data_IF_094649453949
#
_entry.id   IF_094649453949
#
_cell.length_a   1.000
_cell.length_b   1.000
_cell.length_c   1.000
_cell.angle_alpha   90.00
_cell.angle_beta   90.00
_cell.angle_gamma   90.00
#
_symmetry.space_group_name_H-M   'P 1'
#
loop_
_entity.id
_entity.type
_entity.pdbx_description
1 polymer ?
#
# COMPACT_ATOMS: atom_id res chain seq x y z
N UNK A 1 8.71 -14.12 -15.28
CA UNK A 1 8.21 -12.68 -14.63
C UNK A 1 6.93 -11.88 -15.28
N UNK A 2 7.19 -12.01 -16.56
CA UNK A 2 5.90 -11.56 -17.41
C UNK A 2 4.65 -11.84 -16.57
N UNK A 3 4.40 -13.60 -16.42
CA UNK A 3 2.58 -13.65 -15.69
C UNK A 3 2.53 -13.16 -14.48
N UNK A 4 3.72 -12.67 -13.76
CA UNK A 4 3.32 -12.27 -12.43
C UNK A 4 3.68 -10.91 -12.56
N UNK A 5 3.48 -10.13 -13.34
CA UNK A 5 3.37 -8.97 -13.92
C UNK A 5 1.90 -8.53 -14.40
N UNK A 6 1.54 -9.45 -15.10
CA UNK A 6 -0.35 -9.80 -15.59
C UNK A 6 -1.12 -9.83 -14.86
N UNK A 7 -0.79 -10.28 -13.54
CA UNK A 7 -1.69 -10.55 -12.57
C UNK A 7 -2.14 -9.29 -12.00
N UNK A 8 -1.83 -8.20 -11.91
CA UNK A 8 -2.46 -7.06 -11.90
C UNK A 8 -3.31 -6.18 -12.85
N UNK A 9 -3.98 -7.03 -13.68
CA UNK A 9 -5.20 -6.38 -14.30
C UNK A 9 -5.34 -4.71 -14.15
N UNK A 10 -5.54 -3.74 -15.19
CA UNK A 10 -5.71 -2.99 -14.91
C UNK A 10 -7.11 -2.47 -14.88
N UNK A 11 -8.17 -3.74 -15.26
CA UNK A 11 -8.81 -3.56 -15.33
C UNK A 11 -9.81 -4.77 -14.62
N UNK A 12 -9.29 -5.01 -12.91
CA UNK A 12 -9.66 -5.32 -11.90
C UNK A 12 -11.06 -5.09 -11.69
N UNK A 13 -12.46 -5.44 -11.13
CA UNK A 13 -13.50 -5.01 -10.93
C UNK A 13 -13.29 -4.97 -9.37
N UNK A 14 -12.17 -4.81 -8.53
CA UNK A 14 -12.74 -4.82 -7.06
C UNK A 14 -13.74 -4.52 -6.18
N UNK A 15 -14.26 -3.45 -6.62
CA UNK A 15 -15.41 -3.12 -6.73
C UNK A 15 -17.02 -2.89 -6.22
N UNK A 16 -17.09 -4.16 -7.93
CA UNK A 16 -18.18 -4.82 -8.37
C UNK A 16 -18.25 -6.08 -7.94
N UNK A 17 -17.12 -7.12 -8.17
CA UNK A 17 -17.19 -8.17 -7.55
C UNK A 17 -16.65 -8.30 -6.14
N UNK A 18 -17.48 -9.43 -5.05
CA UNK A 18 -16.82 -9.95 -3.41
C UNK A 18 -16.00 -10.64 -3.80
N UNK A 19 -14.76 -10.67 -4.72
CA UNK A 19 -13.74 -11.48 -4.90
C UNK A 19 -12.90 -10.76 -3.45
N UNK A 20 -11.72 -11.35 -3.48
CA UNK A 20 -10.78 -11.01 -2.75
C UNK A 20 -9.79 -9.91 -3.76
N UNK A 21 -9.17 -9.00 -3.49
CA UNK A 21 -7.84 -8.34 -3.98
C UNK A 21 -6.69 -9.01 -4.33
N UNK A 22 -6.70 -9.78 -5.64
CA UNK A 22 -5.54 -10.43 -5.74
C UNK A 22 -4.27 -9.36 -5.26
N UNK A 23 -3.73 -10.22 -4.39
CA UNK A 23 -2.23 -9.53 -3.78
C UNK A 23 -1.10 -10.40 -3.98
N UNK A 24 -0.53 -10.35 -5.19
CA UNK A 24 0.88 -11.12 -5.27
C UNK A 24 1.91 -10.61 -3.99
N UNK A 25 2.18 -11.76 -3.47
CA UNK A 25 2.81 -11.33 -2.56
C UNK A 25 4.31 -12.21 -3.37
N UNK A 26 5.85 -11.87 -3.30
CA UNK A 26 6.83 -12.69 -3.49
C UNK A 26 6.34 -13.47 -2.18
N UNK A 27 7.66 -15.20 -2.64
CA UNK A 27 7.66 -15.83 -1.59
C UNK A 27 9.16 -15.35 -0.94
N UNK A 28 8.73 -15.44 0.44
CA UNK A 28 9.81 -14.99 1.55
C UNK A 28 11.46 -15.74 0.92
N UNK A 29 12.04 -15.23 1.06
CA UNK A 29 13.72 -15.39 0.67
C UNK A 29 14.16 -15.65 -0.85
N UNK A 30 13.35 -15.36 -1.81
CA UNK A 30 13.47 -14.97 -3.34
C UNK A 30 13.60 -13.57 -3.70
N UNK A 31 14.54 -12.84 -2.84
CA UNK A 31 15.13 -11.49 -3.81
C UNK A 31 16.34 -11.88 -4.49
N UNK A 32 17.41 -12.70 -4.34
CA UNK A 32 18.27 -13.22 -4.98
C UNK A 32 17.92 -13.34 -6.42
N UNK A 33 17.06 -14.45 -6.69
CA UNK A 33 16.50 -14.80 -7.64
C UNK A 33 15.76 -13.73 -8.62
N UNK A 34 14.81 -12.92 -7.87
CA UNK A 34 14.50 -11.65 -7.86
C UNK A 34 15.13 -10.74 -9.28
N UNK A 35 16.47 -10.07 -8.12
CA UNK A 35 17.38 -9.39 -8.39
C UNK A 35 18.02 -10.09 -9.68
N UNK A 36 18.63 -11.05 -9.98
CA UNK A 36 19.23 -11.99 -11.03
C UNK A 36 18.54 -11.92 -12.41
N UNK A 37 16.39 -12.23 -11.77
CA UNK A 37 16.17 -12.17 -13.24
C UNK A 37 16.16 -10.65 -14.11
N UNK A 38 15.99 -9.61 -13.66
CA UNK A 38 16.39 -8.10 -13.79
C UNK A 38 17.36 -7.52 -15.00
N UNK A 39 16.86 -6.87 -15.67
CA UNK A 39 17.71 -6.43 -16.34
C UNK A 39 19.16 -5.26 -15.41
N UNK A 40 20.38 -5.24 -16.07
CA UNK A 40 21.05 -4.65 -15.07
C UNK A 40 21.08 -2.76 -15.09
N UNK A 41 20.20 -2.49 -16.35
CA UNK A 41 19.63 -0.63 -15.83
C UNK A 41 18.35 -1.04 -15.47
N UNK A 42 17.51 -1.81 -14.65
CA UNK A 42 16.17 -1.69 -14.42
C UNK A 42 16.36 -1.33 -13.12
N UNK A 43 15.74 -0.36 -13.29
CA UNK A 43 15.19 0.81 -11.69
C UNK A 43 14.17 0.52 -11.16
N UNK A 44 14.71 0.39 -10.06
CA UNK A 44 13.79 -0.28 -8.46
C UNK A 44 13.30 1.04 -7.32
N UNK A 45 12.01 0.27 -6.97
CA UNK A 45 11.90 1.27 -5.54
C UNK A 45 12.21 0.19 -4.62
N UNK A 46 12.82 1.11 -3.51
CA UNK A 46 12.70 -0.10 -2.01
C UNK A 46 12.18 0.77 -0.89
N UNK A 47 11.03 0.41 -0.22
CA UNK A 47 9.99 0.77 0.64
C UNK A 47 10.03 -0.70 1.57
N UNK A 48 9.62 0.02 2.77
CA UNK A 48 9.32 -0.50 3.93
C UNK A 48 8.00 -1.59 3.76
N UNK A 49 7.74 -2.58 3.97
CA UNK A 49 6.40 -3.52 3.66
C UNK A 49 5.93 -2.92 5.17
N UNK A 50 5.28 -2.69 5.44
CA UNK A 50 3.63 -2.01 6.56
C UNK A 50 2.69 -3.34 6.84
N UNK A 51 3.35 -3.55 8.03
CA UNK A 51 2.14 -4.59 8.48
C UNK A 51 1.08 -4.11 9.24
N UNK A 52 -0.46 -4.45 8.43
CA UNK A 52 -1.66 -3.71 8.49
C UNK A 52 -2.71 -4.61 7.70
N UNK A 53 -3.68 -3.60 7.37
CA UNK A 53 -4.94 -5.07 6.60
C UNK A 53 -4.61 -4.18 5.49
N UNK A 54 -4.68 -4.33 4.36
CA UNK A 54 -4.89 -3.46 3.07
C UNK A 54 -6.07 -3.13 2.82
N UNK A 55 -6.35 -2.16 2.72
CA UNK A 55 -7.63 -1.85 1.60
C UNK A 55 -7.63 -0.97 0.70
N UNK A 56 -8.88 -0.55 -0.30
CA UNK A 56 -8.89 0.05 -1.08
C UNK A 56 -9.62 0.88 -1.39
N UNK A 57 -9.85 1.66 -1.66
CA UNK A 57 -10.58 3.20 -2.01
C UNK A 57 -10.87 3.67 -3.09
N UNK A 58 -12.14 3.78 -3.54
CA UNK A 58 -12.67 4.45 -4.65
C UNK A 58 -13.34 5.83 -4.04
N UNK A 59 -12.77 6.53 -5.09
CA UNK A 59 -13.08 7.74 -5.38
C UNK A 59 -13.67 8.27 -6.66
N UNK A 60 -15.08 8.86 -6.88
CA UNK A 60 -15.67 9.11 -8.21
C UNK A 60 -15.69 10.94 -8.72
N UNK A 61 -15.08 11.64 -9.00
CA UNK A 61 -14.87 12.85 -9.34
C UNK A 61 -14.37 13.79 -7.59
N UNK A 62 -13.42 12.91 -7.22
CA UNK A 62 -12.56 13.23 -5.96
C UNK A 62 -13.47 13.25 -5.27
N UNK A 63 -14.43 12.37 -4.62
CA UNK A 63 -15.08 12.13 -3.34
C UNK A 63 -14.83 11.00 -3.13
N UNK A 64 -14.58 10.36 -2.04
CA UNK A 64 -14.37 9.30 -1.62
C UNK A 64 -15.94 8.35 -1.99
N UNK A 65 -16.54 7.54 -2.40
CA UNK A 65 -17.15 6.69 -2.40
C UNK A 65 -17.13 5.26 -1.39
N UNK A 66 -16.25 4.49 -1.58
CA UNK A 66 -16.42 2.89 -1.23
C UNK A 66 -14.79 3.12 -0.79
N UNK A 67 -14.99 2.32 0.24
CA UNK A 67 -13.80 1.91 0.84
C UNK A 67 -14.45 -0.02 0.66
N UNK A 68 -12.98 -1.31 0.54
CA UNK A 68 -12.94 -2.37 1.16
C UNK A 68 -11.72 -2.85 1.57
N UNK A 69 -12.10 -4.22 2.05
CA UNK A 69 -10.72 -4.89 2.69
C UNK A 69 -10.31 -5.74 1.61
N UNK A 70 -9.40 -6.50 2.15
CA UNK A 70 -8.85 -7.34 0.75
C UNK A 70 -9.67 -8.05 0.57
N UNK A 71 -10.94 -8.63 1.71
CA UNK A 71 -11.93 -10.07 1.63
C UNK A 71 -12.87 -9.52 0.90
N UNK A 72 -13.39 -8.33 0.58
CA UNK A 72 -13.98 -7.44 -0.35
C UNK A 72 -15.37 -7.00 0.68
N UNK A 73 -14.76 -6.72 2.34
CA UNK A 73 -15.85 -6.29 3.01
C UNK A 73 -15.93 -4.56 2.75
N UNK A 74 -17.03 -3.84 2.77
CA UNK A 74 -17.37 -3.00 2.93
C UNK A 74 -16.81 -2.39 3.83
N UNK A 75 -15.88 -1.19 4.08
CA UNK A 75 -15.23 -0.97 5.33
C UNK A 75 -15.85 1.12 5.74
N UNK A 76 -16.84 1.25 4.48
CA UNK A 76 -16.52 2.79 3.97
C UNK A 76 -17.19 3.64 4.94
N UNK A 77 -17.98 3.28 6.00
CA UNK A 77 -18.07 4.20 7.39
C UNK A 77 -17.12 4.63 8.12
N UNK A 78 -16.63 2.86 8.15
CA UNK A 78 -15.51 2.82 9.62
C UNK A 78 -14.65 3.95 9.15
N UNK A 79 -13.35 3.87 8.15
CA UNK A 79 -12.73 4.41 7.72
C UNK A 79 -12.56 6.25 7.59
N UNK A 80 -14.12 6.62 7.65
CA UNK A 80 -13.99 8.09 7.18
C UNK A 80 -13.47 8.72 8.61
N UNK A 81 -13.39 8.47 9.56
CA UNK A 81 -12.40 8.60 11.10
C UNK A 81 -11.14 8.72 10.69
N UNK A 82 -10.78 7.98 10.21
CA UNK A 82 -9.08 7.69 9.94
C UNK A 82 -8.45 8.85 9.40
N UNK A 83 -7.53 9.65 10.26
CA UNK A 83 -6.98 11.06 9.84
C UNK A 83 -6.16 11.16 8.37
N UNK A 84 -5.23 9.97 8.09
CA UNK A 84 -4.65 10.32 6.62
C UNK A 84 -5.82 9.53 5.57
N UNK A 85 -6.78 9.15 5.43
CA UNK A 85 -7.91 9.15 4.48
C UNK A 85 -8.23 10.51 4.33
N UNK A 86 -7.57 10.87 3.02
CA UNK A 86 -8.66 12.18 2.63
C UNK A 86 -9.98 11.73 2.16
N UNK A 87 -11.24 12.87 2.74
CA UNK A 87 -12.59 12.35 1.65
C UNK A 87 -12.25 13.21 0.65
N UNK A 88 -11.90 14.02 0.26
CA UNK A 88 -11.82 14.53 -1.10
C UNK A 88 -10.55 14.47 -1.49
N UNK A 89 -9.96 14.28 -3.23
CA UNK A 89 -8.98 14.46 -3.47
C UNK A 89 -9.18 15.29 -4.89
N UNK A 90 -8.00 16.10 -5.40
CA UNK A 90 -8.39 16.83 -6.61
C UNK A 90 -8.28 15.97 -8.14
N UNK A 91 -9.18 14.97 -8.37
CA UNK A 91 -9.27 14.42 -9.75
C UNK A 91 -10.73 14.28 -10.22
N UNK A 92 -10.86 13.83 -11.41
CA UNK A 92 -11.72 13.89 -12.13
C UNK A 92 -11.85 11.70 -12.24
N UNK A 93 -13.39 12.14 -13.08
CA UNK A 93 -13.69 10.43 -13.36
C UNK A 93 -13.25 9.28 -12.01
N UNK A 94 -12.95 7.91 -11.83
CA UNK A 94 -12.56 7.19 -11.28
C UNK A 94 -11.67 7.22 -10.75
N UNK A 95 -11.36 7.09 -9.45
CA UNK A 95 -10.06 7.07 -9.02
C UNK A 95 -9.62 5.77 -7.77
N UNK A 96 -8.55 5.05 -7.93
CA UNK A 96 -8.91 3.91 -6.69
C UNK A 96 -7.28 4.12 -6.58
N UNK A 97 -7.73 3.73 -5.00
CA UNK A 97 -6.20 3.72 -4.43
C UNK A 97 -5.86 2.60 -3.52
N UNK A 98 -5.22 2.06 -3.49
CA UNK A 98 -4.85 0.51 -2.42
C UNK A 98 -3.62 0.85 -1.00
N UNK A 99 -3.57 0.79 0.34
CA UNK A 99 -3.14 1.18 0.86
C UNK A 99 -3.35 0.17 2.44
N UNK A 100 -2.01 0.65 3.35
CA UNK A 100 -2.14 -0.49 4.45
C UNK A 100 -3.04 0.29 5.47
N UNK A 101 -3.67 -0.07 6.22
CA UNK A 101 -4.33 0.92 7.54
C UNK A 101 -3.02 -0.56 8.50
N UNK A 102 -2.53 0.37 9.42
CA UNK A 102 -1.97 -0.06 10.93
C UNK A 102 -1.94 0.85 11.63
N UNK A 103 -1.52 0.13 12.56
CA UNK A 103 -1.19 1.08 14.38
C UNK A 103 0.49 1.39 13.79
N UNK A 104 0.42 2.84 13.92
CA UNK A 104 2.26 2.98 14.00
C UNK A 104 2.59 2.80 15.76
N UNK A 105 4.22 2.45 14.82
CA UNK A 105 5.03 1.12 16.05
C UNK A 105 5.02 2.23 17.04
N UNK A 106 5.22 3.19 17.63
CA UNK A 106 5.11 4.19 18.91
C UNK A 106 3.93 3.71 20.13
N UNK A 107 2.54 2.96 19.18
CA UNK A 107 1.32 2.84 19.72
C UNK A 107 1.35 1.74 20.28
N UNK A 108 2.05 0.72 19.35
CA UNK A 108 1.72 -1.10 19.05
C UNK A 108 3.48 -1.60 19.21
N UNK A 109 3.02 -2.80 19.99
CA UNK A 109 4.20 -3.69 19.60
C UNK A 109 4.05 -4.28 18.66
N UNK A 110 5.13 -4.32 17.38
CA UNK A 110 5.46 -4.78 15.57
C UNK A 110 4.28 -5.69 15.63
N UNK A 111 3.71 -6.89 16.27
CA UNK A 111 3.36 -8.26 15.82
C UNK A 111 1.97 -7.73 16.04
N UNK A 112 1.26 -6.66 16.62
CA UNK A 112 -0.10 -6.20 16.96
C UNK A 112 -0.83 -5.24 15.73
N UNK A 113 0.20 -4.70 15.25
CA UNK A 113 -0.32 -3.77 14.10
C UNK A 113 -1.30 -4.34 13.57
N UNK A 114 -1.25 -5.84 12.57
CA UNK A 114 -2.10 -6.20 11.58
C UNK A 114 -3.24 -6.65 12.83
N UNK A 115 -3.48 -7.11 13.34
CA UNK A 115 -4.50 -7.52 14.13
C UNK A 115 -5.47 -6.72 14.86
N UNK A 116 -4.79 -5.10 14.90
CA UNK A 116 -5.57 -3.95 15.87
C UNK A 116 -6.12 -3.46 14.52
N UNK A 117 -5.48 -3.28 13.52
CA UNK A 117 -6.57 -2.66 12.32
C UNK A 117 -7.24 -3.86 11.61
N UNK A 118 -6.94 -5.24 11.94
CA UNK A 118 -8.39 -6.08 11.56
C UNK A 118 -9.15 -6.52 12.65
N UNK A 119 -8.92 -6.15 13.88
CA UNK A 119 -9.98 -6.09 14.84
C UNK A 119 -10.93 -4.39 14.43
N UNK A 120 -10.40 -3.60 14.19
CA UNK A 120 -11.07 -2.23 13.88
C UNK A 120 -12.00 -2.53 13.21
N UNK A 121 -11.44 -3.19 11.80
CA UNK A 121 -12.30 -3.17 10.89
C UNK A 121 -13.59 -4.27 11.04
N UNK A 122 -13.38 -5.04 11.66
CA UNK A 122 -14.76 -5.89 12.24
C UNK A 122 -15.47 -5.58 13.40
N UNK A 123 -14.83 -4.87 14.50
CA UNK A 123 -16.41 -4.30 15.58
C UNK A 123 -16.98 -3.47 15.50
N UNK A 124 -17.96 -3.58 16.12
CA UNK A 124 -18.50 -2.32 15.76
C UNK A 124 -18.77 -0.92 16.03
N UNK A 125 -18.02 -1.23 17.38
CA UNK A 125 -17.75 -0.05 18.27
C UNK A 125 -16.48 0.27 18.82
N UNK A 126 -15.54 -0.11 17.46
CA UNK A 126 -14.12 0.37 17.69
C UNK A 126 -13.59 1.41 17.58
N UNK A 127 -13.22 2.28 18.19
CA UNK A 127 -11.90 3.54 18.19
C UNK A 127 -11.18 3.52 17.06
N UNK A 128 -10.80 4.57 16.78
CA UNK A 128 -9.55 4.37 15.35
C UNK A 128 -8.71 5.19 15.56
N UNK A 129 -8.38 5.60 17.04
CA UNK A 129 -7.22 7.21 17.25
C UNK A 129 -6.02 6.82 17.21
N UNK A 130 -5.98 5.34 17.30
CA UNK A 130 -4.48 4.82 16.87
C UNK A 130 -3.67 4.57 15.78
N UNK A 131 -5.16 4.51 14.45
CA UNK A 131 -4.94 3.69 13.19
C UNK A 131 -4.54 4.54 12.23
N UNK A 132 -3.34 4.53 11.15
CA UNK A 132 -3.14 5.42 10.55
C UNK A 132 -3.34 4.61 8.81
N UNK A 133 -3.37 5.18 8.00
CA UNK A 133 -3.41 4.67 6.64
C UNK A 133 -1.87 4.91 5.79
N UNK A 134 -1.09 4.42 4.87
CA UNK A 134 -0.13 4.53 4.08
C UNK A 134 -0.99 3.75 2.81
N UNK A 135 -0.79 4.65 2.00
CA UNK A 135 -1.21 4.42 0.59
C UNK A 135 0.40 4.30 -0.38
N UNK A 136 0.23 3.42 -0.97
CA UNK A 136 1.40 2.68 -1.65
C UNK A 136 0.98 2.50 -3.12
N UNK A 137 -0.42 2.05 -3.64
CA UNK A 137 -0.59 1.89 -5.55
C UNK A 137 -1.85 2.54 -5.68
N UNK A 138 -1.45 3.40 -7.00
CA UNK A 138 -2.86 3.58 -7.85
C UNK A 138 -3.17 2.13 -8.99
N UNK A 139 -4.16 1.58 -8.50
CA UNK A 139 -5.21 0.76 -8.68
C UNK A 139 -5.56 0.89 -9.89
N UNK A 140 -6.28 1.65 -10.40
CA UNK A 140 -6.86 2.21 -12.18
C UNK A 140 -5.43 3.06 -12.97
N UNK A 141 -4.13 3.07 -12.37
CA UNK A 141 -3.35 4.01 -12.73
C UNK A 141 -2.47 2.99 -14.09
N UNK A 142 -2.10 3.90 -15.05
CA UNK A 142 -0.92 3.41 -15.72
C UNK A 142 0.68 4.05 -15.50
N UNK A 143 0.77 4.61 -14.57
CA UNK A 143 1.97 4.66 -13.75
C UNK A 143 2.70 3.89 -12.90
N UNK A 144 3.94 4.22 -13.39
CA UNK A 144 5.05 3.45 -12.48
C UNK A 144 5.27 3.66 -10.97
N UNK A 145 5.94 2.71 -10.55
CA UNK A 145 5.77 2.64 -8.63
C UNK A 145 5.93 4.24 -8.56
N UNK A 146 7.25 4.46 -9.13
CA UNK A 146 7.87 6.34 -8.93
C UNK A 146 6.42 7.13 -9.03
N UNK A 147 6.40 7.12 -10.03
CA UNK A 147 5.26 8.40 -10.14
C UNK A 147 3.87 8.14 -9.54
N UNK A 148 3.79 7.03 -9.48
CA UNK A 148 2.12 6.39 -8.49
C UNK A 148 2.37 7.35 -7.43
N UNK A 149 3.66 6.94 -6.17
CA UNK A 149 3.77 7.36 -5.09
C UNK A 149 4.04 9.04 -5.35
N UNK A 150 4.39 9.54 -5.98
CA UNK A 150 4.67 11.12 -6.10
C UNK A 150 3.23 12.14 -5.92
N UNK A 151 2.85 10.95 -7.40
CA UNK A 151 1.15 11.30 -7.61
C UNK A 151 0.35 11.71 -6.53
N UNK A 152 0.27 10.21 -5.74
CA UNK A 152 -0.55 10.24 -4.44
C UNK A 152 0.34 11.06 -3.31
N UNK A 153 1.58 11.33 -2.77
CA UNK A 153 1.56 12.34 -2.50
C UNK A 153 1.25 13.94 -2.45
N UNK A 154 1.48 14.25 -4.46
CA UNK A 154 0.56 15.05 -4.20
C UNK A 154 -1.07 15.17 -4.01
N UNK A 155 -1.54 14.21 -4.10
CA UNK A 155 -3.17 14.62 -3.57
C UNK A 155 -3.25 13.98 -1.83
N UNK A 156 -2.07 14.83 -1.04
CA UNK A 156 -2.54 14.99 0.17
C UNK A 156 -2.44 12.99 0.80
N UNK A 157 -2.25 12.37 -0.48
CA UNK A 157 -1.75 10.77 0.62
C UNK A 157 -0.55 11.01 1.97
N UNK A 158 -0.59 10.15 3.18
CA UNK A 158 0.42 10.03 3.30
C UNK A 158 0.89 8.05 2.45
N UNK A 159 2.35 8.07 1.96
CA UNK A 159 3.12 6.72 1.29
C UNK A 159 4.10 6.53 2.40
N UNK A 160 4.49 5.27 1.57
CA UNK A 160 5.88 5.06 2.33
C UNK A 160 7.07 5.73 2.26
N UNK A 161 7.83 5.66 3.04
CA UNK A 161 9.79 6.58 2.71
C UNK A 161 10.27 4.94 1.64
N UNK A 162 10.65 5.65 1.00
CA UNK A 162 11.26 5.08 -0.14
C UNK A 162 12.41 5.52 -0.88
N UNK A 163 13.30 4.50 -1.39
CA UNK A 163 14.58 5.01 -1.99
C UNK A 163 14.22 4.12 -3.76
N UNK A 164 14.77 5.31 -4.82
CA UNK A 164 14.79 5.15 -5.67
C UNK A 164 16.25 4.55 -6.20
N UNK A 165 16.76 3.56 -6.63
CA UNK A 165 17.38 2.63 -7.13
C UNK A 165 17.89 2.56 -8.78
N UNK A 166 19.13 2.93 -8.85
CA UNK A 166 19.47 2.82 -10.61
C UNK A 166 19.90 1.52 -11.36
N UNK A 167 20.46 1.04 -10.02
CA UNK A 167 21.11 -0.52 -10.26
C UNK A 167 20.35 -1.53 -9.43
N UNK A 168 20.15 -2.93 -9.75
CA UNK A 168 19.96 -3.98 -8.86
C UNK A 168 20.72 -4.19 -8.09
N UNK A 169 22.11 -3.79 -8.57
CA UNK A 169 23.08 -4.30 -7.26
C UNK A 169 22.98 -3.69 -6.01
N UNK A 170 22.11 -2.63 -6.20
CA UNK A 170 22.05 -1.62 -4.78
C UNK A 170 21.16 -2.18 -3.59
N UNK A 171 20.38 -2.73 -3.66
CA UNK A 171 18.78 -3.82 -3.35
C UNK A 171 20.04 -3.95 -1.80
N UNK A 172 21.11 -5.00 -1.76
CA UNK A 172 21.65 -5.55 -0.81
C UNK A 172 22.06 -3.83 -0.13
N UNK A 173 22.67 -3.03 -0.18
CA UNK A 173 23.40 -2.17 0.18
C UNK A 173 21.99 -1.14 0.75
N UNK A 174 20.88 -1.59 0.22
CA UNK A 174 19.87 -0.40 1.03
C UNK A 174 19.40 -1.26 2.26
N UNK A 175 19.26 -2.93 1.67
CA UNK A 175 18.68 -3.61 2.80
C UNK A 175 19.49 -3.73 4.22
N UNK A 176 21.01 -3.46 3.83
CA UNK A 176 22.02 -3.97 5.33
C UNK A 176 21.76 -2.57 5.50
N UNK A 177 21.84 -0.97 5.27
CA UNK A 177 21.31 0.49 5.92
C UNK A 177 20.32 -0.03 6.68
N UNK A 178 19.22 -0.57 6.37
CA UNK A 178 17.70 -0.63 6.70
C UNK A 178 17.94 -1.51 8.22
N UNK A 179 18.66 -2.86 8.11
CA UNK A 179 18.94 -3.62 9.07
C UNK A 179 19.83 -2.94 10.30
N UNK A 180 20.83 -1.86 9.79
CA UNK A 180 21.35 -1.28 10.55
C UNK A 180 20.55 -0.39 11.19
N UNK A 181 19.42 -0.15 10.75
CA UNK A 181 18.59 0.97 11.75
C UNK A 181 19.03 2.31 11.13
N UNK A 182 20.05 2.43 10.07
CA UNK A 182 19.90 4.27 9.50
C UNK A 182 19.28 4.23 7.81
N UNK A 183 18.11 3.68 7.85
CA UNK A 183 17.16 3.77 6.86
C UNK A 183 15.98 3.29 7.15
N UNK A 184 14.80 3.87 6.79
CA UNK A 184 13.53 3.89 7.34
C UNK A 184 13.06 3.46 8.55
N UNK A 185 13.85 4.67 9.42
CA UNK A 185 13.72 4.20 10.99
C UNK A 185 12.44 4.77 11.42
N UNK A 186 11.15 4.83 11.09
CA UNK A 186 9.94 5.45 11.23
C UNK A 186 9.07 3.80 11.58
N UNK A 187 9.63 2.92 10.88
CA UNK A 187 9.33 1.81 10.65
C UNK A 187 9.55 0.41 11.19
#
# INVERSE_FOLDING_TARGET
>A
LENNLKRVSPNCDYFTNKKALPLPSLPKDQISEFIEGLLPDTRLIIEPKIDGCAIALQYQNGILEKCITRKGLDVTTKIKSIPDIPSTVKVQGLFQVRGELFNPSEYARPTYSQRQAGGYLRAADSKSDHLSFCSFQIINGRLNQHDSLKYLKKLVFTIPEYKSLNFASQVEIYRKQWSDKKLFTNY
#
